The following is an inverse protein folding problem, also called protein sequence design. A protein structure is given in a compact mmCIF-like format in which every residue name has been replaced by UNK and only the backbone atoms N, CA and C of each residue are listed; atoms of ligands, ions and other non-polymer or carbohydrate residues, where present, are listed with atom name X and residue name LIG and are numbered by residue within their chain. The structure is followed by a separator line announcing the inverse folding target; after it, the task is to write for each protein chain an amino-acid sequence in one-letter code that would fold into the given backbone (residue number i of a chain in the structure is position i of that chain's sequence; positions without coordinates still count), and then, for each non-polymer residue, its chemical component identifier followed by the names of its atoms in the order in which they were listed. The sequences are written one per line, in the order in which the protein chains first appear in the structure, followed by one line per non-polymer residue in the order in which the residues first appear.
data_IF_863915862177
#
_entry.id   IF_863915862177
#
_cell.length_a   1.000
_cell.length_b   1.000
_cell.length_c   1.000
_cell.angle_alpha   90.00
_cell.angle_beta   90.00
_cell.angle_gamma   90.00
#
_symmetry.space_group_name_H-M   'P 1'
#
loop_
_entity.id
_entity.type
_entity.pdbx_description
1 polymer ?
#
# COMPACT_ATOMS: atom_id res chain seq x y z
N UNK A 1 29.04 34.52 12.98
CA UNK A 1 27.83 34.23 13.12
C UNK A 1 26.93 33.13 12.40
N UNK A 2 26.89 31.92 12.35
CA UNK A 2 26.11 30.58 11.63
C UNK A 2 25.08 31.21 11.49
N UNK A 3 24.44 31.30 9.76
CA UNK A 3 23.31 31.72 9.36
C UNK A 3 23.09 29.70 9.90
N UNK A 4 21.86 29.65 10.75
CA UNK A 4 20.98 28.26 10.39
C UNK A 4 19.69 28.44 8.99
N UNK A 5 20.48 27.84 8.02
CA UNK A 5 19.08 27.63 7.52
C UNK A 5 18.57 26.56 7.66
N UNK A 6 17.02 27.05 8.06
CA UNK A 6 15.67 26.49 8.27
C UNK A 6 15.30 26.40 6.59
N UNK A 7 15.59 24.59 6.73
CA UNK A 7 15.03 23.70 5.67
C UNK A 7 13.38 23.85 6.02
N UNK A 8 12.68 25.04 5.14
CA UNK A 8 11.24 24.86 4.91
C UNK A 8 10.72 24.00 4.56
N UNK A 9 10.15 22.73 5.19
CA UNK A 9 9.80 21.67 4.55
C UNK A 9 8.52 22.02 3.51
N UNK A 10 8.20 22.44 2.46
CA UNK A 10 6.81 22.89 2.05
C UNK A 10 6.00 21.76 1.70
N UNK A 11 4.91 21.40 2.36
CA UNK A 11 3.71 20.45 2.43
C UNK A 11 3.00 20.97 1.40
N UNK A 12 2.92 20.76 0.49
CA UNK A 12 2.01 20.98 -1.02
C UNK A 12 1.43 19.84 -0.64
N UNK A 13 0.02 19.96 -0.29
CA UNK A 13 -2.01 19.66 0.20
C UNK A 13 -1.87 20.01 -1.78
N UNK A 14 -1.76 19.05 -2.20
CA UNK A 14 -1.88 18.78 -3.98
C UNK A 14 -2.79 17.52 -3.89
N UNK A 15 -4.35 17.55 -4.79
CA UNK A 15 -4.31 16.30 -5.44
C UNK A 15 -4.99 16.58 -6.41
N UNK A 16 -4.69 15.38 -7.02
CA UNK A 16 -4.62 14.33 -8.29
C UNK A 16 -6.49 14.56 -8.61
N UNK A 17 -6.80 13.74 -9.68
CA UNK A 17 -7.80 13.94 -9.77
C UNK A 17 -8.02 12.08 -10.64
N UNK A 18 -9.68 11.60 -10.58
CA UNK A 18 -9.52 10.17 -11.51
C UNK A 18 -10.66 10.14 -11.54
N UNK A 19 -11.75 10.33 -12.56
CA UNK A 19 -12.52 9.99 -12.88
C UNK A 19 -13.64 10.76 -12.44
N UNK A 20 -13.17 11.91 -11.78
CA UNK A 20 -13.84 13.49 -10.93
C UNK A 20 -13.38 13.00 -9.90
N UNK A 21 -12.99 11.55 -8.93
CA UNK A 21 -12.33 11.88 -7.21
C UNK A 21 -11.27 12.77 -7.13
N UNK A 22 -11.20 13.37 -6.10
CA UNK A 22 -10.39 13.88 -5.81
C UNK A 22 -9.31 13.04 -5.14
N UNK A 23 -7.90 12.91 -5.26
CA UNK A 23 -6.75 11.77 -4.85
C UNK A 23 -6.43 12.30 -3.97
N UNK A 24 -6.35 12.61 -2.41
CA UNK A 24 -4.92 13.11 -1.73
C UNK A 24 -4.10 12.03 -1.67
N UNK A 25 -2.94 13.55 -1.61
CA UNK A 25 -1.18 12.54 -1.46
C UNK A 25 -0.69 13.27 -0.63
N UNK A 26 0.50 13.16 0.14
CA UNK A 26 1.85 13.74 0.72
C UNK A 26 2.71 13.62 -0.21
N UNK A 27 3.94 14.58 -0.80
CA UNK A 27 5.09 14.38 -1.12
C UNK A 27 6.00 15.05 -0.33
N UNK A 28 6.85 14.15 0.44
CA UNK A 28 8.31 15.09 1.23
C UNK A 28 9.50 14.61 0.21
N UNK A 29 10.40 14.86 0.93
CA UNK A 29 12.06 15.19 0.31
C UNK A 29 11.91 15.95 -1.82
N UNK A 30 13.34 16.26 -1.82
CA UNK A 30 13.50 16.63 -3.15
C UNK A 30 14.68 15.91 -4.44
N UNK A 31 14.35 14.78 -3.75
CA UNK A 31 15.15 14.22 -4.90
C UNK A 31 14.44 14.18 -5.88
N UNK A 32 14.93 13.69 -7.50
CA UNK A 32 14.36 13.24 -8.14
C UNK A 32 13.72 11.86 -8.16
N UNK A 33 14.45 11.00 -7.68
CA UNK A 33 14.12 9.54 -7.69
C UNK A 33 12.69 9.34 -6.50
N UNK A 34 12.00 8.88 -6.85
CA UNK A 34 10.50 8.94 -6.31
C UNK A 34 10.00 7.22 -6.05
N UNK A 35 9.88 7.21 -4.60
CA UNK A 35 9.00 6.23 -4.27
C UNK A 35 7.49 6.55 -3.87
N UNK A 36 6.39 5.22 -4.26
CA UNK A 36 5.65 6.02 -3.36
C UNK A 36 5.12 4.72 -3.26
N UNK A 37 4.51 5.19 -1.50
CA UNK A 37 3.84 3.98 -0.73
C UNK A 37 2.52 3.83 -0.94
N UNK A 38 1.91 3.01 -1.08
CA UNK A 38 0.51 2.47 -1.15
C UNK A 38 -0.11 1.46 0.25
N UNK A 39 -0.84 1.98 1.00
CA UNK A 39 -1.27 1.73 2.22
C UNK A 39 -2.20 0.54 1.72
N UNK A 40 -3.00 -0.24 2.73
CA UNK A 40 -3.43 -1.59 3.15
C UNK A 40 -4.66 -1.63 3.03
N UNK A 41 -5.48 -2.53 2.58
CA UNK A 41 -7.31 -2.49 3.19
C UNK A 41 -7.75 -1.63 4.24
N UNK A 42 -8.77 -0.52 3.91
CA UNK A 42 -9.18 0.46 4.71
C UNK A 42 -8.32 0.99 5.71
N UNK A 43 -6.65 1.14 5.74
CA UNK A 43 -6.22 2.25 5.89
C UNK A 43 -5.64 3.53 5.20
N UNK A 44 -4.88 4.14 5.48
CA UNK A 44 -4.84 5.53 4.89
C UNK A 44 -3.41 5.89 5.13
N UNK A 45 -2.67 7.20 4.61
CA UNK A 45 -1.44 7.67 4.53
C UNK A 45 -0.19 7.13 5.98
N UNK A 46 -1.06 7.30 6.83
CA UNK A 46 -0.47 7.61 8.22
C UNK A 46 -0.07 6.27 8.57
N UNK A 47 0.10 5.20 8.12
CA UNK A 47 0.74 3.95 8.17
C UNK A 47 1.95 3.93 7.80
N UNK A 48 2.29 4.60 7.09
CA UNK A 48 3.34 4.94 6.43
C UNK A 48 4.21 6.46 7.36
N UNK A 49 3.69 6.81 8.43
CA UNK A 49 4.58 7.77 9.16
C UNK A 49 5.82 7.12 9.36
N UNK A 50 6.57 5.93 9.80
CA UNK A 50 7.93 5.78 10.28
C UNK A 50 8.57 5.44 9.16
N UNK A 51 8.10 6.14 8.35
CA UNK A 51 9.43 5.85 6.95
C UNK A 51 9.74 7.14 6.67
N UNK A 52 9.55 8.22 7.47
CA UNK A 52 10.09 9.55 6.97
C UNK A 52 11.34 9.49 6.69
N UNK A 53 12.49 8.93 7.03
CA UNK A 53 13.83 8.61 7.21
C UNK A 53 13.93 8.59 5.44
N UNK A 54 13.04 7.78 5.21
CA UNK A 54 13.72 7.29 3.45
C UNK A 54 13.44 8.79 2.61
N UNK A 55 12.63 10.13 2.78
CA UNK A 55 12.50 11.01 2.55
C UNK A 55 13.86 12.14 3.04
N UNK A 56 14.98 11.59 3.52
CA UNK A 56 16.41 12.03 3.41
C UNK A 56 17.12 11.58 1.79
N UNK A 57 16.82 10.97 1.05
CA UNK A 57 17.38 10.29 0.35
C UNK A 57 16.60 9.99 -1.14
N UNK A 58 15.48 9.88 -1.22
CA UNK A 58 14.25 10.04 -1.98
C UNK A 58 13.13 11.15 -1.81
N UNK A 59 12.66 11.70 -2.89
CA UNK A 59 11.19 11.85 -2.72
C UNK A 59 10.28 10.41 -2.50
N UNK A 60 9.50 11.01 -1.26
CA UNK A 60 8.72 9.94 -0.77
C UNK A 60 7.22 10.30 -1.34
N UNK A 61 6.31 9.84 -1.97
CA UNK A 61 4.68 9.93 -1.65
C UNK A 61 4.09 9.08 -1.38
N UNK A 62 2.98 9.46 -0.37
CA UNK A 62 1.90 8.43 0.11
C UNK A 62 0.63 8.82 -0.27
N UNK A 63 0.00 8.13 -1.13
CA UNK A 63 -1.23 8.65 -1.28
C UNK A 63 -2.68 7.62 -0.35
N UNK A 64 -3.33 8.41 -0.15
CA UNK A 64 -5.04 8.25 0.02
C UNK A 64 -5.69 7.12 -1.11
N UNK A 65 -5.33 5.54 -0.77
CA UNK A 65 -6.43 5.72 -2.50
C UNK A 65 -8.00 5.87 -2.07
N UNK A 66 -8.52 6.04 -3.51
CA UNK A 66 -10.17 6.23 -3.74
C UNK A 66 -10.66 5.63 -2.30
N UNK A 67 -11.60 6.15 -1.61
CA UNK A 67 -12.79 5.62 -0.71
C UNK A 67 -11.59 6.33 0.75
N UNK A 68 -10.50 6.07 0.68
CA UNK A 68 -9.66 5.72 1.47
C UNK A 68 -8.87 7.13 2.02
N UNK A 69 -8.52 7.62 3.18
CA UNK A 69 -8.49 8.65 4.52
C UNK A 69 -9.00 10.10 4.18
N UNK A 70 -8.47 10.57 2.79
CA UNK A 70 -9.12 11.88 2.93
C UNK A 70 -8.81 11.97 1.47
N UNK A 71 -9.19 10.91 0.38
CA UNK A 71 -9.40 10.81 -0.98
C UNK A 71 -11.31 10.93 -0.93
N UNK A 72 -11.58 11.04 -2.11
CA UNK A 72 -13.49 10.69 -2.34
C UNK A 72 -12.94 9.62 -2.66
N UNK A 73 -14.68 9.22 -2.28
CA UNK A 73 -14.90 7.75 -2.10
C UNK A 73 -16.38 7.36 -3.27
N UNK A 74 -15.36 6.25 -4.60
CA UNK A 74 -16.56 6.27 -5.24
C UNK A 74 -17.34 5.48 -4.83
N UNK A 75 -18.58 5.14 -5.62
CA UNK A 75 -19.82 4.14 -5.51
C UNK A 75 -18.99 2.60 -5.12
N UNK A 76 -20.29 2.35 -4.53
CA UNK A 76 -19.21 0.63 -4.26
C UNK A 76 -19.16 -0.12 -4.92
N UNK A 77 -20.04 0.06 -6.16
CA UNK A 77 -20.02 -0.68 -7.90
C UNK A 77 -18.87 -0.35 -8.07
N UNK A 78 -18.05 0.78 -8.13
CA UNK A 78 -16.69 1.28 -9.01
C UNK A 78 -15.73 1.14 -8.19
N UNK A 79 -15.34 0.57 -7.12
CA UNK A 79 -14.28 0.38 -6.14
C UNK A 79 -13.82 -0.79 -7.63
N UNK A 80 -12.28 -0.80 -7.82
CA UNK A 80 -11.50 -2.02 -8.45
C UNK A 80 -10.12 -1.53 -8.63
N UNK A 81 -9.74 -2.85 -8.48
CA UNK A 81 -8.16 -2.38 -8.68
C UNK A 81 -7.16 -1.24 -9.69
N UNK A 82 -8.59 -1.14 -11.11
CA UNK A 82 -7.60 -0.64 -12.03
C UNK A 82 -8.18 1.07 -11.43
N UNK A 83 -9.47 1.13 -11.03
CA UNK A 83 -9.26 2.42 -10.45
C UNK A 83 -8.39 2.52 -9.34
N UNK A 84 -7.87 2.05 -8.49
CA UNK A 84 -6.62 2.16 -7.32
C UNK A 84 -5.07 2.41 -8.61
N UNK A 85 -5.29 1.75 -9.55
CA UNK A 85 -3.97 1.70 -10.42
C UNK A 85 -4.22 3.18 -11.25
N UNK A 86 -5.08 3.88 -11.66
CA UNK A 86 -4.94 4.56 -12.06
C UNK A 86 -5.45 5.88 -11.34
N UNK A 87 -5.96 6.09 -10.16
CA UNK A 87 -5.14 6.86 -9.07
C UNK A 87 -3.77 7.19 -8.86
N UNK A 88 -3.10 6.11 -8.74
CA UNK A 88 -1.45 6.45 -8.80
C UNK A 88 -0.94 6.76 -9.66
N UNK A 89 -1.49 6.67 -11.03
CA UNK A 89 -0.83 7.31 -12.37
C UNK A 89 -1.67 8.85 -12.12
N UNK A 90 -2.56 9.19 -11.98
CA UNK A 90 -2.77 10.79 -11.58
C UNK A 90 -2.03 11.27 -10.72
N UNK A 91 -1.89 10.73 -9.43
CA UNK A 91 -0.93 11.14 -8.54
C UNK A 91 0.83 11.52 -9.12
N UNK A 92 1.22 10.21 -10.15
CA UNK A 92 2.57 10.52 -11.01
C UNK A 92 2.40 11.71 -11.43
N UNK A 93 1.40 11.80 -12.49
CA UNK A 93 1.62 12.77 -13.48
C UNK A 93 1.44 14.30 -12.66
N UNK A 94 0.60 14.12 -11.66
CA UNK A 94 0.51 15.70 -11.01
C UNK A 94 2.06 15.84 -10.64
N UNK A 95 2.63 14.61 -9.80
CA UNK A 95 3.87 14.80 -9.18
C UNK A 95 5.06 15.33 -9.89
N UNK A 96 4.65 15.00 -11.25
CA UNK A 96 5.62 15.49 -12.78
C UNK A 96 6.61 14.16 -12.72
N UNK A 97 6.60 12.96 -12.28
CA UNK A 97 7.77 11.95 -12.28
C UNK A 97 7.16 11.02 -13.17
N UNK A 98 8.37 10.96 -14.03
CA UNK A 98 8.30 9.76 -15.19
C UNK A 98 8.21 8.17 -15.05
N UNK A 99 9.00 8.04 -13.78
CA UNK A 99 8.93 6.55 -13.26
C UNK A 99 9.41 6.21 -12.02
N UNK A 100 8.72 5.33 -11.21
CA UNK A 100 8.88 5.61 -9.91
C UNK A 100 8.77 3.74 -9.10
N UNK A 101 9.58 3.82 -7.85
CA UNK A 101 9.12 2.73 -7.64
C UNK A 101 7.86 2.54 -6.61
N UNK A 102 7.28 1.33 -6.28
CA UNK A 102 6.59 1.38 -5.99
C UNK A 102 6.30 0.21 -4.75
N UNK A 103 5.93 0.78 -3.57
CA UNK A 103 5.65 0.21 -2.24
C UNK A 103 4.32 0.01 -1.82
N UNK A 104 4.01 -1.37 -1.83
CA UNK A 104 2.17 -1.34 -1.38
C UNK A 104 2.29 -2.64 -0.54
N UNK A 105 1.68 -1.93 0.93
CA UNK A 105 0.95 -2.85 2.13
C UNK A 105 -0.16 -3.85 1.74
N UNK A 106 -0.03 -5.07 1.95
CA UNK A 106 -1.13 -5.82 2.45
C UNK A 106 -1.86 -6.03 1.00
N UNK A 107 -3.24 -4.99 0.96
CA UNK A 107 -4.14 -4.95 -0.34
C UNK A 107 -3.14 -3.79 -1.28
N UNK A 108 -2.14 -3.13 -0.89
CA UNK A 108 -1.92 -2.86 -1.86
C UNK A 108 -0.87 -3.28 -2.45
N UNK A 109 -0.57 -4.44 -2.19
CA UNK A 109 0.28 -5.28 -3.32
C UNK A 109 -0.37 -5.69 -4.51
N UNK A 110 -1.73 -6.03 -4.37
CA UNK A 110 -2.26 -6.53 -5.81
C UNK A 110 -2.54 -4.55 -6.97
N UNK A 111 -2.53 -3.96 -6.15
CA UNK A 111 -2.78 -2.56 -6.79
C UNK A 111 -1.45 -2.09 -7.59
N UNK A 112 -0.43 -1.71 -6.59
CA UNK A 112 1.14 -1.97 -7.87
C UNK A 112 1.40 -3.12 -8.34
N UNK A 113 0.77 -4.26 -8.42
CA UNK A 113 0.95 -5.04 -9.70
C UNK A 113 0.34 -4.74 -10.88
N UNK A 114 -1.21 -4.35 -10.70
CA UNK A 114 -2.02 -4.18 -11.46
C UNK A 114 -1.56 -2.64 -12.05
N UNK A 115 -1.05 -1.71 -11.28
CA UNK A 115 -0.11 -0.38 -11.84
C UNK A 115 0.67 -0.94 -12.66
N UNK A 116 1.94 -1.61 -12.34
CA UNK A 116 3.12 -2.12 -13.01
C UNK A 116 2.37 -3.04 -14.11
N UNK A 117 1.70 -3.51 -14.34
CA UNK A 117 0.99 -3.98 -15.59
C UNK A 117 0.30 -3.02 -16.63
N UNK A 118 -0.58 -2.24 -16.08
CA UNK A 118 -1.30 -1.13 -16.64
C UNK A 118 -0.06 -0.18 -17.23
N UNK A 119 0.99 0.20 -16.66
CA UNK A 119 1.97 1.01 -16.85
C UNK A 119 3.62 0.99 -16.36
N UNK A 120 4.09 -0.17 -17.33
CA UNK A 120 5.53 -0.89 -17.18
C UNK A 120 6.05 0.25 -17.40
N UNK A 121 5.98 1.10 -18.10
CA UNK A 121 7.11 2.13 -18.55
C UNK A 121 7.75 3.29 -17.42
N UNK A 122 6.62 3.32 -16.32
CA UNK A 122 6.53 4.09 -15.73
C UNK A 122 7.02 3.37 -14.21
N UNK A 123 7.35 1.89 -14.71
CA UNK A 123 7.46 1.01 -12.79
C UNK A 123 9.41 1.05 -13.22
N UNK A 124 9.74 1.25 -12.25
CA UNK A 124 11.08 0.50 -12.00
C UNK A 124 11.37 -0.59 -11.18
N UNK A 125 10.55 -0.45 -9.82
CA UNK A 125 10.53 -1.89 -9.12
C UNK A 125 9.43 -1.67 -8.07
N UNK A 126 9.31 -3.26 -7.60
CA UNK A 126 7.97 -2.82 -7.33
C UNK A 126 8.38 -3.49 -5.13
N UNK A 127 7.66 -3.08 -4.17
CA UNK A 127 8.51 -4.03 -2.80
C UNK A 127 6.95 -4.24 -2.32
N UNK A 128 7.02 -5.39 -2.06
CA UNK A 128 5.41 -6.28 -1.02
C UNK A 128 5.75 -6.28 0.19
N UNK A 129 5.16 -5.33 0.79
CA UNK A 129 5.34 -5.69 2.36
C UNK A 129 3.67 -6.12 3.24
N UNK A 130 4.48 -7.20 3.53
CA UNK A 130 3.35 -8.38 4.13
C UNK A 130 2.18 -8.65 2.93
N UNK A 131 2.56 -8.80 1.75
CA UNK A 131 1.28 -8.66 1.09
C UNK A 131 0.86 -9.87 0.51
N UNK A 132 -0.85 -9.36 0.37
CA UNK A 132 -2.10 -10.28 -0.54
C UNK A 132 -1.38 -10.22 -2.15
N UNK A 133 -1.56 -12.01 -1.78
CA UNK A 133 -0.88 -12.92 -2.99
C UNK A 133 -2.08 -13.08 -3.82
N UNK A 134 -2.24 -12.38 -5.10
CA UNK A 134 -3.54 -13.55 -5.67
C UNK A 134 -4.00 -14.49 -5.94
N UNK A 135 -5.53 -15.32 -5.30
CA UNK A 135 -5.79 -16.58 -5.21
C UNK A 135 -5.45 -17.51 -6.18
N UNK A 136 -4.98 -18.91 -6.11
CA UNK A 136 -4.89 -19.21 -7.27
C UNK A 136 -6.01 -19.71 -7.98
N UNK A 137 -7.54 -19.67 -7.28
CA UNK A 137 -8.87 -19.79 -7.23
C UNK A 137 -9.54 -18.32 -7.27
N UNK A 138 -9.19 -17.37 -7.68
CA UNK A 138 -10.67 -16.60 -7.24
C UNK A 138 -11.85 -16.86 -7.83
N UNK A 139 -13.03 -16.89 -7.06
CA UNK A 139 -14.33 -17.18 -7.18
C UNK A 139 -15.34 -15.55 -6.62
N UNK A 140 -16.08 -14.90 -7.76
CA UNK A 140 -16.72 -14.09 -7.38
C UNK A 140 -17.85 -14.43 -6.62
N UNK A 141 -18.55 -15.36 -6.03
CA UNK A 141 -19.26 -15.50 -5.13
C UNK A 141 -18.45 -15.39 -3.54
N UNK A 142 -17.00 -15.81 -3.56
CA UNK A 142 -16.43 -16.02 -2.37
C UNK A 142 -16.38 -14.56 -2.34
N UNK A 143 -15.51 -13.66 -3.61
CA UNK A 143 -15.38 -12.57 -3.19
C UNK A 143 -16.56 -11.67 -2.73
N UNK A 144 -17.43 -11.39 -2.89
CA UNK A 144 -19.04 -10.93 -2.94
C UNK A 144 -19.29 -11.34 -1.38
N UNK A 145 -19.02 -12.60 -0.94
CA UNK A 145 -19.34 -12.93 0.19
C UNK A 145 -18.54 -12.29 1.14
N UNK A 146 -17.40 -12.25 1.26
CA UNK A 146 -16.42 -11.48 2.09
C UNK A 146 -16.73 -10.18 2.18
N UNK A 147 -16.97 -9.74 1.05
CA UNK A 147 -17.54 -7.96 1.24
C UNK A 147 -18.31 -7.80 1.82
N UNK A 148 -19.10 -8.10 1.70
CA UNK A 148 -20.51 -8.42 2.08
C UNK A 148 -20.70 -8.78 3.65
N UNK A 149 -19.35 -9.10 4.15
CA UNK A 149 -18.98 -9.17 5.89
C UNK A 149 -18.71 -8.56 6.47
N UNK A 150 -18.10 -7.25 5.55
CA UNK A 150 -17.50 -5.98 5.97
C UNK A 150 -18.91 -4.88 6.21
N UNK A 151 -19.94 -5.12 5.68
CA UNK A 151 -21.04 -4.22 6.23
C UNK A 151 -22.08 -4.87 6.38
N UNK A 152 -23.08 -3.97 6.86
CA UNK A 152 -24.38 -3.79 7.79
C UNK A 152 -24.34 -4.55 8.78
N UNK A 153 -25.16 -5.40 9.99
CA UNK A 153 -24.94 -4.91 11.58
C UNK A 153 -23.89 -5.40 11.84
N UNK A 154 -23.30 -6.61 10.96
CA UNK A 154 -22.44 -7.22 11.70
C UNK A 154 -21.06 -6.46 11.03
N UNK A 155 -21.17 -5.67 10.65
CA UNK A 155 -19.69 -5.37 9.55
C UNK A 155 -18.66 -4.78 10.32
N UNK A 156 -19.05 -3.86 11.03
CA UNK A 156 -18.04 -3.56 12.22
C UNK A 156 -17.56 -4.46 13.20
N UNK A 157 -17.99 -5.45 13.69
CA UNK A 157 -17.59 -6.64 14.64
C UNK A 157 -16.54 -6.82 13.63
N UNK A 158 -16.82 -7.34 12.44
CA UNK A 158 -16.32 -8.56 11.53
C UNK A 158 -14.87 -7.29 11.11
N UNK A 159 -15.12 -6.56 11.04
CA UNK A 159 -13.70 -5.34 10.71
C UNK A 159 -12.89 -5.65 11.63
N UNK A 160 -13.67 -5.54 13.04
CA UNK A 160 -12.59 -5.28 14.23
C UNK A 160 -12.26 -6.74 14.71
N UNK A 161 -12.96 -8.03 14.31
CA UNK A 161 -12.01 -8.89 14.40
C UNK A 161 -11.36 -9.46 13.46
N UNK A 162 -10.88 -9.00 12.45
CA UNK A 162 -10.27 -8.91 10.79
C UNK A 162 -8.90 -8.29 11.68
N UNK A 163 -8.86 -7.18 12.11
CA UNK A 163 -8.12 -6.43 12.49
C UNK A 163 -7.52 -7.27 13.54
N UNK A 164 -7.73 -7.48 14.56
CA UNK A 164 -7.40 -8.03 16.10
C UNK A 164 -6.41 -8.93 15.43
N UNK A 165 -6.71 -9.98 14.10
CA UNK A 165 -5.91 -11.24 13.72
C UNK A 165 -4.62 -10.42 13.08
N UNK A 166 -4.66 -8.86 13.10
CA UNK A 166 -3.17 -9.01 12.01
C UNK A 166 -1.71 -8.19 13.59
N UNK A 167 -2.07 -8.50 14.59
CA UNK A 167 -1.27 -8.19 16.06
C UNK A 167 -0.80 -9.35 16.32
N UNK A 168 0.49 -9.31 16.88
CA UNK A 168 0.95 -10.01 17.36
C UNK A 168 1.81 -9.42 18.87
N UNK A 169 2.82 -9.90 19.37
CA UNK A 169 3.91 -9.60 20.26
C UNK A 169 4.30 -8.07 20.34
N UNK A 170 4.71 -8.03 19.45
CA UNK A 170 5.51 -6.91 18.45
C UNK A 170 4.68 -5.42 18.38
N UNK A 171 3.12 -6.05 18.12
CA UNK A 171 2.23 -4.83 18.13
C UNK A 171 2.43 -4.40 19.23
N UNK A 172 3.01 -3.07 19.52
CA UNK A 172 2.47 -2.53 20.79
C UNK A 172 1.48 -1.64 21.12
N UNK A 173 0.57 -1.54 22.46
CA UNK A 173 -0.64 -0.97 22.59
C UNK A 173 -0.74 0.40 21.67
N UNK A 174 0.04 1.11 21.53
CA UNK A 174 0.05 2.38 20.58
C UNK A 174 -0.04 1.97 19.42
N UNK A 175 0.68 1.01 18.65
CA UNK A 175 0.34 0.60 17.70
C UNK A 175 -0.62 0.21 17.30
N UNK A 176 -1.50 -1.13 17.89
CA UNK A 176 -2.56 -1.43 18.06
C UNK A 176 -3.96 -0.46 18.08
N UNK A 177 -3.80 0.55 19.01
CA UNK A 177 -4.54 1.92 18.48
C UNK A 177 -4.73 2.28 17.64
N UNK A 178 -3.73 2.97 17.02
CA UNK A 178 -3.14 3.70 15.92
C UNK A 178 -4.06 2.49 14.33
N UNK A 179 -3.34 1.81 14.53
CA UNK A 179 -4.18 0.73 13.55
C UNK A 179 -5.85 0.44 13.11
N UNK A 180 -6.20 0.15 14.40
CA UNK A 180 -7.37 0.28 15.17
C UNK A 180 -8.46 1.73 14.76
N UNK A 181 -7.60 3.04 14.61
CA UNK A 181 -8.53 3.93 14.54
C UNK A 181 -8.50 4.23 13.17
N UNK A 182 -7.18 3.87 12.69
CA UNK A 182 -7.20 4.26 11.13
C UNK A 182 -8.12 2.95 10.83
N UNK A 183 -8.23 1.99 10.60
CA UNK A 183 -8.62 0.92 9.73
C UNK A 183 -9.81 1.19 9.92
N UNK A 184 -10.68 1.83 11.06
CA UNK A 184 -12.20 1.83 11.49
C UNK A 184 -12.90 2.85 11.42
N UNK A 185 -12.02 3.65 10.73
CA UNK A 185 -12.67 5.32 10.28
C UNK A 185 -12.70 5.50 9.01
N UNK A 186 -12.46 4.40 7.98
CA UNK A 186 -13.36 3.86 6.56
C UNK A 186 -14.22 4.13 6.51
N UNK A 187 -14.80 4.49 5.77
CA UNK A 187 -16.76 3.89 5.57
C UNK A 187 -16.83 2.59 5.35
N UNK A 188 -17.94 2.47 5.37
CA UNK A 188 -18.76 1.31 5.37
C UNK A 188 -18.75 0.63 3.61
N UNK A 189 -18.84 1.77 3.15
CA UNK A 189 -18.89 1.74 1.53
C UNK A 189 -17.56 1.42 1.19
N UNK A 190 -16.39 2.11 1.50
CA UNK A 190 -14.86 2.21 1.12
C UNK A 190 -14.54 0.52 1.94
N UNK A 191 -15.64 0.01 3.10
CA UNK A 191 -15.48 -1.57 3.59
C UNK A 191 -15.80 -2.69 2.50
N UNK A 192 -16.67 -2.00 1.94
CA UNK A 192 -17.11 -3.23 1.26
C UNK A 192 -16.68 -3.32 -0.16
N UNK A 193 -16.62 -1.91 -0.76
CA UNK A 193 -16.20 -2.06 -1.81
C UNK A 193 -14.69 -2.07 -2.38
N UNK A 194 -13.36 -1.93 -1.55
CA UNK A 194 -12.08 -2.44 -1.06
C UNK A 194 -12.16 -3.56 -1.37
N UNK A 195 -13.14 -4.85 -0.20
CA UNK A 195 -12.78 -5.99 -0.09
C UNK A 195 -13.09 -6.60 -1.33
N UNK A 196 -14.53 -6.10 -1.88
CA UNK A 196 -14.73 -6.52 -2.96
C UNK A 196 -13.95 -6.28 -4.02
N UNK A 197 -13.15 -5.21 -4.47
CA UNK A 197 -11.78 -5.04 -6.01
C UNK A 197 -11.11 -6.29 -5.44
N UNK A 198 -10.79 -6.45 -3.91
CA UNK A 198 -8.94 -7.22 -3.47
C UNK A 198 -9.32 -8.58 -4.42
N UNK A 199 -10.74 -8.71 -4.13
CA UNK A 199 -10.83 -10.45 -4.12
C UNK A 199 -11.77 -11.35 -5.35
N UNK A 200 -12.03 -9.85 -6.02
CA UNK A 200 -12.76 -10.47 -7.37
C UNK A 200 -11.75 -11.14 -8.34
N UNK A 201 -12.42 -12.01 -9.07
CA UNK A 201 -11.06 -12.31 -10.29
C UNK A 201 -10.34 -11.38 -11.02
N UNK A 202 -10.91 -10.13 -11.36
CA UNK A 202 -10.10 -9.34 -12.23
C UNK A 202 -9.28 -8.43 -11.45
N UNK A 203 -9.08 -8.16 -9.73
CA UNK A 203 -8.53 -8.17 -9.32
C UNK A 203 -7.27 -8.44 -9.12
N UNK A 204 -7.49 -9.91 -9.36
CA UNK A 204 -6.89 -11.20 -8.96
C UNK A 204 -5.78 -11.91 -9.92
N UNK A 205 -6.15 -11.02 -11.39
CA UNK A 205 -5.22 -11.73 -12.32
C UNK A 205 -3.75 -10.43 -12.80
N UNK A 206 -2.71 -10.96 -12.39
CA UNK A 206 -1.76 -10.02 -12.59
C UNK A 206 -0.68 -10.93 -13.28
N UNK A 207 -0.29 -10.60 -14.44
CA UNK A 207 1.07 -11.36 -15.08
C UNK A 207 2.22 -10.87 -14.38
N UNK A 208 3.46 -11.61 -14.07
CA UNK A 208 4.80 -11.46 -13.86
C UNK A 208 5.06 -9.80 -14.25
N UNK A 209 4.98 -9.12 -14.39
CA UNK A 209 5.75 -7.69 -14.18
C UNK A 209 7.46 -7.87 -14.49
N UNK A 210 8.06 -7.51 -15.46
CA UNK A 210 9.43 -8.03 -15.60
C UNK A 210 10.36 -7.00 -15.10
N UNK A 211 10.44 -6.69 -13.43
CA UNK A 211 11.21 -5.86 -13.04
C UNK A 211 11.56 -6.35 -11.46
N UNK A 212 12.57 -5.62 -10.86
CA UNK A 212 12.84 -6.29 -9.63
C UNK A 212 11.53 -5.94 -9.02
N UNK A 213 11.58 -6.92 -7.81
CA UNK A 213 10.85 -7.10 -6.79
C UNK A 213 11.55 -7.86 -5.24
N UNK A 214 11.45 -6.78 -4.37
CA UNK A 214 11.79 -7.11 -3.22
C UNK A 214 10.21 -7.49 -2.13
N UNK A 215 10.27 -8.66 -1.28
CA UNK A 215 9.17 -8.65 -0.75
C UNK A 215 9.98 -8.81 0.74
N UNK A 216 9.06 -8.22 1.39
CA UNK A 216 9.39 -8.19 2.99
C UNK A 216 8.19 -8.48 3.80
N UNK A 217 8.12 -9.38 4.42
CA UNK A 217 6.91 -10.28 5.43
C UNK A 217 7.09 -10.14 6.38
N UNK A 218 6.14 -10.45 7.08
CA UNK A 218 5.76 -10.76 8.82
C UNK A 218 6.71 -12.08 9.23
N UNK A 219 6.27 -12.10 10.08
CA UNK A 219 7.07 -13.29 10.93
C UNK A 219 5.97 -14.73 11.07
N UNK A 220 4.55 -14.07 10.66
CA UNK A 220 3.59 -15.03 10.20
C UNK A 220 3.40 -14.45 8.66
N UNK A 221 3.60 -14.92 8.07
CA UNK A 221 3.02 -14.25 6.30
C UNK A 221 2.16 -14.58 5.99
N UNK A 222 1.68 -13.46 5.48
CA UNK A 222 0.08 -13.62 4.05
C UNK A 222 0.51 -14.45 3.16
N UNK A 223 1.54 -14.63 2.87
CA UNK A 223 1.89 -15.19 1.48
C UNK A 223 3.32 -16.00 2.12
N UNK A 224 3.61 -16.86 1.88
CA UNK A 224 5.23 -18.09 2.16
C UNK A 224 5.86 -17.46 0.84
N UNK A 225 7.32 -17.59 1.12
CA UNK A 225 8.52 -17.39 0.01
C UNK A 225 8.05 -18.85 -1.37
N UNK A 226 7.61 -19.30 -1.04
CA UNK A 226 7.57 -20.71 -2.21
C UNK A 226 6.08 -20.01 -3.00
N UNK A 227 4.90 -19.54 -2.03
CA UNK A 227 3.90 -18.96 -3.00
C UNK A 227 4.51 -17.51 -3.94
N UNK A 228 4.87 -16.81 -3.04
CA UNK A 228 5.33 -15.35 -3.69
C UNK A 228 6.32 -15.68 -5.10
N UNK A 229 7.20 -17.10 -4.95
CA UNK A 229 8.19 -16.93 -5.87
C UNK A 229 7.83 -17.84 -6.73
N UNK A 230 7.18 -18.96 -6.92
CA UNK A 230 6.20 -19.44 -7.57
C UNK A 230 5.67 -18.57 -9.06
N UNK A 231 5.26 -17.71 -8.32
CA UNK A 231 4.56 -16.44 -9.48
C UNK A 231 5.23 -15.58 -10.02
N UNK A 232 6.59 -14.57 -8.81
CA UNK A 232 7.80 -13.98 -9.05
C UNK A 232 8.73 -14.42 -8.65
N UNK A 233 9.42 -15.64 -9.43
CA UNK A 233 10.71 -15.91 -9.20
C UNK A 233 11.75 -14.80 -8.91
N UNK A 234 11.64 -13.89 -9.42
CA UNK A 234 12.83 -12.81 -9.33
C UNK A 234 12.53 -11.91 -7.68
N UNK A 235 11.73 -12.63 -7.24
CA UNK A 235 11.53 -11.45 -5.91
C UNK A 235 12.93 -12.05 -4.42
N UNK A 236 13.05 -10.77 -3.91
CA UNK A 236 14.23 -10.64 -3.11
C UNK A 236 13.27 -10.82 -1.77
N UNK A 237 12.90 -12.34 -1.32
CA UNK A 237 12.26 -12.16 0.10
C UNK A 237 12.73 -12.52 0.93
N UNK A 238 12.46 -11.25 1.97
CA UNK A 238 13.09 -11.01 3.65
C UNK A 238 11.74 -11.50 4.36
N UNK A 239 12.04 -12.25 5.52
CA UNK A 239 11.14 -11.81 6.58
C UNK A 239 11.58 -11.57 8.02
N UNK A 240 11.21 -10.32 8.36
CA UNK A 240 11.59 -9.73 9.87
C UNK A 240 10.37 -10.92 10.96
N UNK A 241 11.10 -11.53 11.42
CA UNK A 241 10.87 -12.44 12.95
C UNK A 241 10.36 -11.98 13.51
N UNK A 242 9.16 -12.04 14.25
CA UNK A 242 8.77 -11.56 15.25
C UNK A 242 7.66 -10.40 14.81
N UNK A 243 7.35 -10.00 13.89
CA UNK A 243 6.31 -8.88 13.59
C UNK A 243 5.09 -9.72 13.11
N UNK A 244 3.93 -8.64 13.17
CA UNK A 244 2.89 -8.98 12.25
C UNK A 244 2.80 -8.14 11.54
N UNK A 245 1.63 -7.66 11.21
CA UNK A 245 1.01 -7.60 9.63
C UNK A 245 1.45 -5.94 8.91
N UNK A 246 1.97 -5.20 10.50
CA UNK A 246 2.25 -3.50 10.42
C UNK A 246 3.88 -3.67 10.72
N UNK A 247 4.15 -4.93 9.99
CA UNK A 247 6.01 -5.06 10.21
C UNK A 247 6.50 -3.64 9.97
N UNK A 248 6.16 -2.72 8.73
CA UNK A 248 6.93 -1.40 8.79
C UNK A 248 6.44 -0.06 9.91
N UNK A 249 5.75 -0.53 10.75
CA UNK A 249 5.29 0.14 11.99
C UNK A 249 6.08 -0.27 13.23
N UNK A 250 6.10 -1.62 13.19
CA UNK A 250 6.61 -3.12 14.16
C UNK A 250 7.79 -2.51 14.36
N UNK A 251 8.62 -2.67 13.77
CA UNK A 251 10.13 -2.50 12.98
C UNK A 251 10.70 -1.34 12.29
N UNK A 252 10.76 0.06 12.06
CA UNK A 252 10.84 0.81 11.21
C UNK A 252 12.00 1.03 10.86
N UNK A 253 12.84 0.40 11.70
CA UNK A 253 14.82 0.60 11.90
C UNK A 253 15.01 -0.63 10.63
N UNK A 254 14.29 -1.60 10.73
CA UNK A 254 14.95 -2.79 9.89
C UNK A 254 13.99 -2.55 8.42
N UNK A 255 13.02 -2.49 8.40
CA UNK A 255 11.91 -2.28 7.38
C UNK A 255 12.52 -0.90 6.22
N UNK A 256 12.88 0.25 6.84
CA UNK A 256 13.27 1.35 6.50
C UNK A 256 15.22 0.78 5.53
N UNK A 257 15.69 0.22 6.52
CA UNK A 257 17.12 -0.42 6.24
C UNK A 257 17.03 -1.25 4.73
N UNK A 258 15.92 -2.29 4.91
CA UNK A 258 15.66 -2.96 3.85
C UNK A 258 15.58 -2.70 2.46
N UNK A 259 14.51 -1.53 2.54
CA UNK A 259 13.66 -1.02 1.29
C UNK A 259 14.89 0.46 1.13
N UNK A 260 15.95 0.89 1.90
CA UNK A 260 17.06 2.25 1.44
C UNK A 260 18.28 0.72 0.35
N UNK A 261 18.32 -0.43 1.27
CA UNK A 261 19.39 -1.05 0.28
C UNK A 261 18.73 -1.43 -0.56
N UNK A 262 17.40 -1.94 -0.94
CA UNK A 262 17.20 -2.42 -2.59
C UNK A 262 16.85 -0.95 -3.30
N UNK A 263 16.63 -0.01 -2.67
CA UNK A 263 16.33 1.20 -3.50
C UNK A 263 17.65 1.55 -4.28
N UNK A 264 18.99 1.36 -3.38
CA UNK A 264 20.20 2.00 -3.83
C UNK A 264 20.41 1.35 -5.20
N UNK A 265 19.65 -0.01 -5.05
CA UNK A 265 20.40 -1.09 -6.39
C UNK A 265 19.66 -0.77 -7.43
N UNK A 266 18.82 0.21 -7.62
CA UNK A 266 17.63 0.96 -8.75
C UNK A 266 17.94 1.90 -9.46
N UNK A 267 17.89 1.52 -11.08
CA UNK A 267 18.13 2.52 -11.81
C UNK A 267 16.71 3.85 -11.75
N UNK A 268 17.08 4.51 -11.21
CA UNK A 268 15.85 5.49 -11.89
C UNK A 268 15.69 6.14 -12.93
#
# INVERSE_FOLDING_TARGET
MKLLSLLLVAFVLSAASVDGLKIHYTSTGSAAQTVFLIHGYTCDEASWSEQAPIAKLYRVVTIDLPGHGKSDGPKVEQFSMELFARAIEAVRTEVGVNRVVLVGHSMGTPVVLKYAHAYPEHTIALVFVDGLMPASNPSEVSAYQQAQAMGGPNGLKSREAMIGGFFNTASTPAIQAKVKNMMLSASEATAVGAMKASREPAGQTVENPNVPILGVYAGRPLASKEAVQSRFPQTEYVQIPGTGHFLMMEEPTKFNQLLLGFLAKQKF
#
